data_IF_664845557367
#
_entry.id   IF_664845557367
#
_cell.length_a   1.000
_cell.length_b   1.000
_cell.length_c   1.000
_cell.angle_alpha   90.00
_cell.angle_beta   90.00
_cell.angle_gamma   90.00
#
_symmetry.space_group_name_H-M   'P 1'
#
loop_
_entity.id
_entity.type
_entity.pdbx_description
1 polymer ?
#
# COMPACT_ATOMS: atom_id res chain seq x y z
N UNK A 1 -9.88 11.11 0.17
CA UNK A 1 -8.68 9.20 0.12
C UNK A 1 -9.69 8.26 -0.45
N UNK A 2 -9.26 7.94 -1.70
CA UNK A 2 -9.75 6.65 -2.08
C UNK A 2 -9.24 5.28 -1.21
N UNK A 3 -10.74 4.75 -0.58
CA UNK A 3 -10.01 3.39 -0.82
C UNK A 3 -9.97 2.30 -1.29
N UNK A 4 -9.46 1.32 -1.61
CA UNK A 4 -9.30 0.28 -2.63
C UNK A 4 -10.52 -0.44 -2.51
N UNK A 5 -10.70 -0.98 -3.64
CA UNK A 5 -12.03 -1.26 -4.06
C UNK A 5 -12.45 -2.75 -3.50
N UNK A 6 -11.42 -3.01 -3.51
CA UNK A 6 -11.20 -4.88 -3.38
C UNK A 6 -10.38 -4.90 -1.89
N UNK A 7 -11.28 -6.21 -0.84
CA UNK A 7 -10.50 -6.41 0.08
C UNK A 7 -9.64 -7.51 0.07
N UNK A 8 -8.74 -7.32 0.98
CA UNK A 8 -7.05 -8.27 1.37
C UNK A 8 -7.96 -9.77 0.90
N UNK A 9 -8.96 -10.58 1.36
CA UNK A 9 -9.81 -11.81 0.52
C UNK A 9 -9.67 -12.19 -0.79
N UNK A 10 -10.02 -10.43 -1.21
CA UNK A 10 -10.48 -10.69 -3.18
C UNK A 10 -8.98 -10.33 -3.73
N UNK A 11 -8.06 -10.02 -3.21
CA UNK A 11 -7.11 -9.41 -3.43
C UNK A 11 -5.93 -10.97 -3.63
N UNK A 12 -5.65 -12.01 -2.27
CA UNK A 12 -5.59 -12.81 -2.42
C UNK A 12 -6.04 -13.95 -3.35
N UNK A 13 -7.26 -14.04 -3.03
CA UNK A 13 -7.91 -14.78 -3.89
C UNK A 13 -7.48 -15.13 -5.59
N UNK A 14 -7.79 -13.35 -6.16
CA UNK A 14 -6.65 -13.41 -7.19
C UNK A 14 -5.68 -13.94 -7.65
N UNK A 15 -4.79 -13.69 -6.81
CA UNK A 15 -3.29 -13.82 -7.26
C UNK A 15 -3.20 -15.38 -6.88
N UNK A 16 -4.09 -16.07 -5.74
CA UNK A 16 -4.05 -17.57 -5.87
C UNK A 16 -5.02 -18.41 -6.94
N UNK A 17 -5.62 -17.97 -7.49
CA UNK A 17 -6.29 -18.06 -8.41
C UNK A 17 -5.19 -19.03 -9.47
N UNK A 18 -4.21 -17.37 -9.83
CA UNK A 18 -3.22 -17.36 -10.86
C UNK A 18 -2.38 -18.47 -10.67
N UNK A 19 -2.05 -18.73 -9.50
CA UNK A 19 -0.91 -19.56 -8.92
C UNK A 19 -1.21 -21.20 -9.03
N UNK A 20 -2.49 -21.21 -9.49
CA UNK A 20 -2.78 -22.61 -9.03
C UNK A 20 -3.23 -23.17 -10.84
N UNK A 21 -3.14 -22.03 -11.66
CA UNK A 21 -2.78 -22.41 -12.97
C UNK A 21 -4.52 -21.68 -13.95
N UNK A 22 -5.36 -20.85 -13.18
CA UNK A 22 -6.03 -19.67 -13.71
C UNK A 22 -5.40 -18.38 -14.23
N UNK A 23 -5.79 -18.75 -16.04
CA UNK A 23 -5.05 -17.68 -16.91
C UNK A 23 -5.05 -16.40 -16.16
N UNK A 24 -3.90 -15.76 -16.08
CA UNK A 24 -3.93 -14.23 -15.78
C UNK A 24 -4.80 -13.39 -16.67
N UNK A 25 -5.67 -13.46 -17.66
CA UNK A 25 -6.39 -12.98 -18.38
C UNK A 25 -8.05 -12.81 -17.84
N UNK A 26 -8.01 -14.06 -17.73
CA UNK A 26 -9.15 -14.97 -16.95
C UNK A 26 -9.53 -14.01 -15.67
N UNK A 27 -8.72 -14.12 -14.92
CA UNK A 27 -8.84 -13.53 -13.69
C UNK A 27 -9.18 -12.23 -13.50
N UNK A 28 -8.43 -11.30 -14.40
CA UNK A 28 -8.74 -10.00 -14.90
C UNK A 28 -9.88 -9.19 -15.41
N UNK A 29 -10.15 -10.48 -16.14
CA UNK A 29 -11.75 -10.37 -16.25
C UNK A 29 -12.51 -10.77 -15.47
N UNK A 30 -13.09 -11.83 -14.67
CA UNK A 30 -13.45 -11.91 -13.54
C UNK A 30 -13.39 -10.72 -12.20
N UNK A 31 -12.46 -10.60 -12.31
CA UNK A 31 -12.23 -9.16 -10.64
C UNK A 31 -12.58 -7.96 -11.57
N UNK A 32 -12.50 -7.44 -12.78
CA UNK A 32 -12.77 -6.24 -13.29
C UNK A 32 -11.92 -5.07 -13.00
N UNK A 33 -10.34 -5.55 -12.94
CA UNK A 33 -9.44 -4.90 -13.03
C UNK A 33 -8.57 -4.39 -13.89
N UNK A 34 -7.73 -3.66 -14.18
CA UNK A 34 -6.76 -3.63 -14.84
C UNK A 34 -5.45 -4.53 -14.81
N UNK A 35 -4.83 -5.15 -16.23
CA UNK A 35 -3.87 -5.68 -15.97
C UNK A 35 -2.39 -5.39 -15.16
N UNK A 36 -2.19 -4.00 -15.15
CA UNK A 36 -1.55 -3.60 -14.39
C UNK A 36 -1.44 -3.88 -12.91
N UNK A 37 -2.99 -3.58 -12.36
CA UNK A 37 -3.47 -3.48 -11.14
C UNK A 37 -3.09 -5.21 -10.92
N UNK A 38 -3.42 -6.12 -11.60
CA UNK A 38 -3.01 -7.66 -11.06
C UNK A 38 -1.66 -7.55 -11.12
N UNK A 39 -0.73 -7.20 -11.98
CA UNK A 39 0.78 -7.21 -11.53
C UNK A 39 1.31 -6.44 -10.55
N UNK A 40 0.28 -5.31 -10.18
CA UNK A 40 0.93 -4.23 -8.84
C UNK A 40 0.68 -5.80 -7.90
N UNK A 41 -0.57 -6.02 -7.91
CA UNK A 41 -0.62 -6.92 -6.68
C UNK A 41 -0.01 -8.29 -6.66
N UNK A 42 0.41 -8.89 -7.14
CA UNK A 42 1.68 -9.89 -7.94
C UNK A 42 2.62 -9.59 -7.07
N UNK A 43 3.27 -8.06 -7.52
CA UNK A 43 4.52 -7.63 -6.73
C UNK A 43 4.84 -7.69 -5.44
N UNK A 44 3.44 -6.90 -4.80
CA UNK A 44 3.41 -6.56 -3.64
C UNK A 44 2.91 -7.61 -2.71
N UNK A 45 2.02 -8.36 -2.97
CA UNK A 45 1.32 -9.52 -2.10
C UNK A 45 1.33 -11.02 -2.89
N UNK A 46 2.12 -11.42 -3.80
CA UNK A 46 2.69 -12.31 -4.20
C UNK A 46 2.98 -13.55 -2.89
N UNK A 47 2.20 -14.72 -3.30
CA UNK A 47 2.29 -15.61 -2.41
C UNK A 47 1.89 -15.42 -1.28
N UNK A 48 1.42 -14.50 -0.22
CA UNK A 48 0.83 -14.09 1.09
C UNK A 48 -0.59 -14.78 1.04
N UNK A 49 -1.16 -14.76 2.04
CA UNK A 49 -2.62 -15.05 2.07
C UNK A 49 -3.13 -13.98 2.86
N UNK A 50 -4.31 -13.59 3.17
CA UNK A 50 -5.10 -12.58 3.44
C UNK A 50 -4.89 -11.62 4.96
N UNK A 51 -5.01 -12.49 5.25
CA UNK A 51 -3.63 -12.18 6.66
C UNK A 51 -2.85 -11.22 6.69
N UNK A 52 -1.73 -11.85 6.18
CA UNK A 52 -0.60 -11.26 5.48
C UNK A 52 -0.69 -9.99 4.59
N UNK A 53 -1.50 -10.29 3.36
CA UNK A 53 -2.02 -9.29 2.41
C UNK A 53 -2.41 -7.81 3.48
N UNK A 54 -3.41 -8.53 5.03
CA UNK A 54 -4.23 -6.84 5.54
C UNK A 54 -2.76 -6.49 6.55
N UNK A 55 -1.97 -7.62 6.91
CA UNK A 55 -0.76 -6.97 7.93
C UNK A 55 0.26 -5.83 7.48
N UNK A 56 0.12 -6.40 5.74
CA UNK A 56 1.42 -6.03 5.46
C UNK A 56 1.19 -4.00 4.80
N UNK A 57 -0.81 -4.15 4.55
CA UNK A 57 -1.13 -2.72 4.10
C UNK A 57 -1.34 -2.21 5.93
N UNK A 58 -1.10 -2.71 6.58
CA UNK A 58 -1.32 -1.93 8.19
C UNK A 58 -0.04 -1.22 8.16
N UNK A 59 1.21 -2.52 7.81
CA UNK A 59 2.69 -1.76 8.13
C UNK A 59 3.03 -0.64 7.10
N UNK A 60 2.58 -0.63 5.65
CA UNK A 60 3.02 -0.04 4.54
C UNK A 60 2.06 1.71 5.39
N UNK A 61 0.84 1.61 6.13
CA UNK A 61 -0.12 2.69 6.83
C UNK A 61 0.62 2.96 7.79
N UNK A 62 1.29 2.63 8.45
CA UNK A 62 2.17 3.06 9.70
C UNK A 62 3.06 3.45 9.47
N UNK A 63 4.01 3.18 8.51
CA UNK A 63 5.04 3.48 7.72
C UNK A 63 4.64 4.75 7.01
N UNK A 64 3.51 5.05 6.60
CA UNK A 64 3.42 6.53 5.86
C UNK A 64 3.43 7.06 6.91
N UNK A 65 2.44 7.34 7.85
CA UNK A 65 1.97 7.64 9.37
C UNK A 65 3.62 8.39 9.88
N UNK A 66 4.46 7.39 10.29
CA UNK A 66 5.45 7.70 11.10
C UNK A 66 6.44 8.43 10.06
N UNK A 67 6.71 8.29 8.75
CA UNK A 67 7.82 9.40 7.54
C UNK A 67 6.78 10.85 7.91
N UNK A 68 5.13 11.11 7.89
CA UNK A 68 4.87 12.32 7.83
C UNK A 68 4.70 12.83 9.08
N UNK A 69 5.28 12.19 10.28
CA UNK A 69 5.51 12.66 11.70
C UNK A 69 6.47 13.41 12.17
N UNK A 70 7.58 12.17 11.24
CA UNK A 70 8.92 12.59 11.25
C UNK A 70 9.19 14.27 10.23
N UNK A 71 8.68 13.92 9.18
CA UNK A 71 8.65 15.36 8.38
C UNK A 71 7.93 16.37 9.03
N UNK A 72 6.88 16.10 10.00
CA UNK A 72 6.52 17.90 10.31
C UNK A 72 7.30 18.01 11.50
N UNK A 73 7.35 17.09 12.05
CA UNK A 73 9.10 17.12 13.13
C UNK A 73 9.98 17.94 13.06
N UNK A 74 10.39 17.98 11.78
CA UNK A 74 11.70 18.06 11.24
C UNK A 74 11.47 20.10 10.69
N UNK A 75 9.94 20.12 9.83
CA UNK A 75 10.09 21.19 9.81
C UNK A 75 9.57 22.23 11.26
N UNK A 76 8.82 21.94 11.97
CA UNK A 76 8.55 22.78 12.84
C UNK A 76 10.05 23.13 13.90
N UNK A 77 11.11 21.60 13.48
CA UNK A 77 12.10 22.29 14.32
C UNK A 77 13.37 23.36 13.57
N UNK A 78 13.20 22.78 12.52
CA UNK A 78 13.53 24.26 11.59
C UNK A 78 12.76 25.52 11.43
N UNK A 79 11.70 25.76 11.88
CA UNK A 79 11.23 27.40 11.55
C UNK A 79 11.42 27.52 13.00
N UNK A 80 11.65 26.74 14.20
CA UNK A 80 11.98 27.09 15.34
C UNK A 80 13.28 27.88 15.47
N UNK A 81 14.44 27.17 14.90
CA UNK A 81 15.68 27.46 14.74
C UNK A 81 15.78 28.89 13.75
N UNK A 82 14.95 29.51 13.00
CA UNK A 82 14.59 30.17 12.05
C UNK A 82 13.88 31.35 12.59
N UNK A 83 13.36 31.24 13.26
CA UNK A 83 12.89 32.65 14.96
C UNK A 83 13.93 32.43 15.58
N UNK A 84 14.61 31.68 16.51
CA UNK A 84 15.82 32.24 16.82
C UNK A 84 17.01 33.02 16.18
N UNK A 85 17.01 32.45 15.28
CA UNK A 85 18.15 33.18 14.61
C UNK A 85 17.95 34.48 14.27
N UNK A 86 16.92 34.78 14.20
CA UNK A 86 15.93 36.35 13.67
C UNK A 86 16.27 36.50 14.72
N UNK A 87 16.19 36.59 15.83
CA UNK A 87 16.17 37.15 17.34
C UNK A 87 17.02 37.56 17.92
N UNK A 88 18.24 36.85 16.90
CA UNK A 88 19.48 37.25 17.45
C UNK A 88 20.14 38.51 16.32
#
# INVERSE_FOLDING_TARGET
MKKSRYTDEQIAFALRQAETGTPVQEVIRKMGIAEQTFYNWKKLYGGLGPSEVRRLKQLEEENRRLKQMVADLSLDKQMLQDVLSRKL
#
